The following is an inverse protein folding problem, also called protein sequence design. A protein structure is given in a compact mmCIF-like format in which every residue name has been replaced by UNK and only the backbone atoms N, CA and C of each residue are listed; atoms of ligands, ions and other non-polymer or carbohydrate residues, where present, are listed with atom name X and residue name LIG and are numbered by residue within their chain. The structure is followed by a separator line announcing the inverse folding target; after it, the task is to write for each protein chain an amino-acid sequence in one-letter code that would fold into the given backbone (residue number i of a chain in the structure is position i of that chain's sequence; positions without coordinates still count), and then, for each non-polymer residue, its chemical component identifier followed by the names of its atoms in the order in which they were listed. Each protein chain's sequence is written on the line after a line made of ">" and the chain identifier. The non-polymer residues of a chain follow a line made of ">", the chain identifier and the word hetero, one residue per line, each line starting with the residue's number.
data_IF_541609142572
#
_entry.id   IF_541609142572
#
_cell.length_a   1.000
_cell.length_b   1.000
_cell.length_c   1.000
_cell.angle_alpha   90.00
_cell.angle_beta   90.00
_cell.angle_gamma   90.00
#
_symmetry.space_group_name_H-M   'P 1'
#
loop_
_entity.id
_entity.type
_entity.pdbx_description
1 polymer ?
#
# COMPACT_ATOMS: atom_id res chain seq x y z
N UNK A 1 -45.52 23.06 21.75
CA UNK A 1 -45.32 22.75 20.36
C UNK A 1 -43.75 22.14 20.00
N UNK A 2 -44.00 21.00 19.48
CA UNK A 2 -42.90 20.10 19.87
C UNK A 2 -41.40 20.09 19.24
N UNK A 3 -40.60 19.97 19.59
CA UNK A 3 -39.66 20.77 19.03
C UNK A 3 -38.54 18.82 18.12
N UNK A 4 -39.41 17.90 18.43
CA UNK A 4 -39.03 16.69 17.74
C UNK A 4 -39.54 16.51 16.32
N UNK A 5 -39.88 17.09 15.45
CA UNK A 5 -40.27 17.08 13.90
C UNK A 5 -39.01 17.89 13.12
N UNK A 6 -38.53 18.60 13.85
CA UNK A 6 -37.48 19.15 12.64
C UNK A 6 -36.14 18.03 12.81
N UNK A 7 -35.83 17.08 13.69
CA UNK A 7 -34.43 16.07 13.63
C UNK A 7 -34.96 15.43 13.12
N UNK A 8 -35.90 14.75 12.49
CA UNK A 8 -35.96 13.31 11.89
C UNK A 8 -36.49 13.84 10.15
N UNK A 9 -36.39 14.96 9.72
CA UNK A 9 -35.68 15.67 8.66
C UNK A 9 -34.42 15.72 8.11
N UNK A 10 -33.36 16.00 8.94
CA UNK A 10 -32.03 15.98 8.79
C UNK A 10 -31.59 14.80 8.73
N UNK A 11 -32.17 13.70 9.77
CA UNK A 11 -31.49 12.11 9.44
C UNK A 11 -31.48 11.69 8.20
N UNK A 12 -32.51 11.67 7.44
CA UNK A 12 -32.67 10.77 6.25
C UNK A 12 -32.19 11.35 5.03
N UNK A 13 -31.72 12.57 4.92
CA UNK A 13 -30.76 13.39 3.84
C UNK A 13 -29.56 13.17 3.84
N UNK A 14 -29.23 12.33 4.86
CA UNK A 14 -27.43 12.48 5.26
C UNK A 14 -27.33 10.61 4.68
N UNK A 15 -28.17 10.04 4.70
CA UNK A 15 -28.01 8.53 4.18
C UNK A 15 -27.68 8.03 2.76
N UNK A 16 -28.07 9.31 2.06
CA UNK A 16 -28.05 9.12 0.71
C UNK A 16 -26.51 10.03 -0.11
N UNK A 17 -25.31 8.89 -0.05
CA UNK A 17 -23.97 9.77 -0.85
C UNK A 17 -24.60 8.06 -1.96
N UNK A 18 -24.08 8.85 -3.10
CA UNK A 18 -24.43 7.76 -4.13
C UNK A 18 -22.70 7.21 -4.19
N UNK A 19 -22.92 6.48 -4.51
CA UNK A 19 -21.70 5.07 -4.72
C UNK A 19 -20.78 5.65 -6.07
N UNK A 20 -19.83 5.61 -6.57
CA UNK A 20 -19.38 5.70 -8.07
C UNK A 20 -19.52 4.49 -8.72
N UNK A 21 -19.94 4.63 -9.76
CA UNK A 21 -20.49 3.27 -10.56
C UNK A 21 -18.59 2.96 -10.97
N UNK A 22 -18.38 1.78 -11.03
CA UNK A 22 -17.83 0.84 -11.78
C UNK A 22 -17.47 1.28 -13.47
N UNK A 23 -16.29 1.75 -13.80
CA UNK A 23 -16.39 1.89 -15.04
C UNK A 23 -15.80 0.54 -15.97
N UNK A 24 -16.68 0.39 -17.01
CA UNK A 24 -16.44 -0.80 -17.85
C UNK A 24 -15.18 -0.60 -18.64
N UNK A 25 -14.05 -1.74 -18.30
CA UNK A 25 -12.92 -2.11 -18.93
C UNK A 25 -12.60 -2.00 -20.47
N UNK A 26 -13.03 -1.31 -21.28
CA UNK A 26 -13.17 -1.07 -22.60
C UNK A 26 -11.96 -1.90 -23.13
N UNK A 27 -12.17 -3.07 -23.66
CA UNK A 27 -11.05 -3.78 -24.16
C UNK A 27 -10.61 -2.76 -25.35
N UNK A 28 -9.06 -2.56 -25.19
CA UNK A 28 -8.40 -2.23 -26.71
C UNK A 28 -7.47 -3.38 -27.57
N UNK A 29 -7.87 -3.04 -29.06
CA UNK A 29 -7.84 -4.28 -29.45
C UNK A 29 -6.59 -4.68 -29.91
N UNK A 30 -6.09 -5.94 -29.16
CA UNK A 30 -4.80 -6.31 -30.12
C UNK A 30 -4.67 -6.60 -31.59
N UNK A 31 -3.94 -6.04 -32.19
CA UNK A 31 -3.86 -6.77 -33.81
C UNK A 31 -4.28 -8.44 -33.75
N UNK A 32 -5.35 -8.92 -34.42
CA UNK A 32 -5.20 -10.10 -34.74
C UNK A 32 -4.35 -10.37 -35.92
N UNK A 33 -3.37 -10.90 -36.40
CA UNK A 33 -2.99 -10.80 -37.77
C UNK A 33 -3.56 -11.64 -38.29
N UNK A 34 -4.57 -11.97 -39.45
CA UNK A 34 -4.74 -12.73 -40.61
C UNK A 34 -4.32 -12.28 -41.74
N UNK A 35 -3.57 -13.18 -42.05
CA UNK A 35 -2.86 -13.16 -43.69
C UNK A 35 -3.41 -14.70 -44.21
N UNK A 36 -4.57 -14.63 -44.74
CA UNK A 36 -5.06 -15.76 -45.66
C UNK A 36 -4.00 -16.22 -46.28
N UNK A 37 -4.44 -17.35 -46.85
CA UNK A 37 -3.75 -18.42 -47.52
C UNK A 37 -4.72 -19.15 -47.68
N UNK A 38 -5.80 -19.71 -48.62
CA UNK A 38 -6.09 -21.07 -49.11
C UNK A 38 -5.55 -21.89 -49.91
N UNK A 39 -5.43 -23.11 -49.34
CA UNK A 39 -4.31 -23.92 -50.09
C UNK A 39 -4.96 -25.07 -49.99
N UNK A 40 -5.75 -25.84 -50.41
CA UNK A 40 -6.62 -27.81 -50.50
C UNK A 40 -4.92 -28.71 -50.06
N UNK A 41 -4.83 -29.53 -49.52
CA UNK A 41 -5.44 -30.90 -49.60
C UNK A 41 -4.07 -31.58 -49.15
N UNK A 42 -4.24 -32.94 -48.75
CA UNK A 42 -2.90 -34.04 -48.28
C UNK A 42 -2.49 -34.05 -47.15
N UNK A 43 -2.84 -35.32 -46.56
CA UNK A 43 -2.77 -35.45 -45.37
C UNK A 43 -1.01 -36.39 -44.94
N UNK A 44 -0.58 -36.49 -43.98
CA UNK A 44 0.55 -37.50 -43.59
C UNK A 44 0.09 -37.47 -41.66
N UNK A 45 0.64 -38.98 -41.09
CA UNK A 45 -0.08 -39.58 -40.08
C UNK A 45 0.91 -39.09 -38.55
N UNK A 46 0.59 -38.88 -37.80
CA UNK A 46 1.23 -39.71 -36.28
C UNK A 46 1.82 -38.90 -35.92
N UNK A 47 1.64 -37.83 -34.83
CA UNK A 47 2.25 -37.47 -33.67
C UNK A 47 2.27 -38.00 -32.66
N UNK A 48 2.77 -39.10 -32.00
CA UNK A 48 2.86 -39.35 -30.45
C UNK A 48 2.81 -38.14 -29.38
N UNK A 49 2.26 -37.75 -28.55
CA UNK A 49 2.28 -36.85 -27.80
C UNK A 49 3.97 -37.16 -27.05
N UNK A 50 5.23 -36.67 -26.86
CA UNK A 50 6.05 -37.10 -26.37
C UNK A 50 5.76 -36.52 -25.09
N UNK A 51 5.97 -37.44 -23.78
CA UNK A 51 6.06 -36.77 -22.75
C UNK A 51 6.67 -35.52 -22.27
N UNK A 52 6.03 -34.13 -22.39
CA UNK A 52 7.10 -32.96 -22.28
C UNK A 52 7.49 -32.97 -20.92
N UNK A 53 9.23 -33.29 -20.69
CA UNK A 53 9.37 -32.93 -19.03
C UNK A 53 9.02 -31.38 -19.17
N UNK A 54 7.92 -31.26 -18.22
CA UNK A 54 7.38 -30.04 -17.84
C UNK A 54 8.39 -29.45 -16.66
N UNK A 55 9.25 -28.48 -17.22
CA UNK A 55 10.20 -28.09 -16.04
C UNK A 55 8.82 -27.08 -15.24
N UNK A 56 9.04 -27.55 -14.32
CA UNK A 56 7.74 -27.08 -13.40
C UNK A 56 8.91 -25.93 -12.78
N UNK A 57 8.45 -24.95 -13.37
CA UNK A 57 9.33 -23.44 -13.20
C UNK A 57 8.38 -22.96 -11.73
N UNK A 58 9.65 -23.40 -10.80
CA UNK A 58 9.42 -23.22 -9.29
C UNK A 58 9.22 -22.02 -9.17
N UNK A 59 8.09 -20.91 -9.43
CA UNK A 59 7.79 -19.44 -8.84
C UNK A 59 8.70 -18.77 -7.53
N UNK A 60 9.32 -18.02 -7.61
CA UNK A 60 9.94 -17.15 -6.62
C UNK A 60 9.23 -16.41 -5.65
N UNK A 61 9.71 -16.84 -4.60
CA UNK A 61 8.73 -16.48 -3.47
C UNK A 61 9.55 -15.12 -2.92
N UNK A 62 8.69 -14.27 -2.23
CA UNK A 62 8.97 -12.63 -1.71
C UNK A 62 9.72 -13.24 -0.14
N UNK A 63 11.17 -12.54 -0.24
CA UNK A 63 11.52 -13.26 1.08
C UNK A 63 11.86 -11.67 2.20
N UNK A 64 11.20 -10.49 1.50
CA UNK A 64 11.70 -9.06 2.03
C UNK A 64 10.88 -8.28 1.96
N UNK A 65 9.62 -7.79 3.20
CA UNK A 65 9.35 -6.71 2.71
C UNK A 65 9.82 -5.35 3.12
N UNK A 66 10.02 -4.19 2.00
CA UNK A 66 9.87 -2.68 2.70
C UNK A 66 9.07 -1.87 2.05
N UNK A 67 9.13 -0.78 3.25
CA UNK A 67 7.75 0.03 3.02
C UNK A 67 8.02 1.29 3.80
N UNK A 68 7.59 2.71 2.89
CA UNK A 68 7.55 4.01 3.71
C UNK A 68 6.43 4.57 3.21
N UNK A 69 5.46 5.27 4.05
CA UNK A 69 4.88 6.05 3.90
C UNK A 69 5.04 7.22 5.16
N UNK A 70 4.74 8.25 4.19
CA UNK A 70 4.71 9.79 4.37
C UNK A 70 3.31 10.02 5.37
N UNK A 71 3.27 10.69 6.17
CA UNK A 71 2.35 10.55 7.71
C UNK A 71 2.15 12.39 7.63
N UNK A 72 1.01 12.24 7.65
CA UNK A 72 0.44 14.11 8.11
C UNK A 72 1.11 13.61 9.24
N UNK A 73 1.61 14.72 9.96
CA UNK A 73 2.40 15.09 11.26
C UNK A 73 0.74 15.40 12.42
N UNK A 74 -0.23 16.08 12.12
CA UNK A 74 -1.75 15.87 13.11
C UNK A 74 -2.15 15.13 13.33
N UNK A 75 -2.04 13.74 12.62
CA UNK A 75 -2.64 12.77 12.05
C UNK A 75 -1.45 11.49 12.70
N UNK A 76 -0.54 11.60 12.59
CA UNK A 76 1.00 10.66 12.70
C UNK A 76 0.33 9.57 13.48
N UNK A 77 -0.20 9.56 14.72
CA UNK A 77 -0.05 8.68 16.11
C UNK A 77 -1.05 7.74 15.32
N UNK A 78 -2.85 8.50 14.74
CA UNK A 78 -3.68 7.35 14.56
C UNK A 78 -3.22 6.50 13.08
N UNK A 79 -2.47 7.15 12.36
CA UNK A 79 -2.24 6.71 10.65
C UNK A 79 -1.13 6.06 10.89
N UNK A 80 -0.24 6.13 11.64
CA UNK A 80 0.52 5.18 12.49
C UNK A 80 0.02 3.51 12.97
N UNK A 81 -0.76 4.10 13.99
CA UNK A 81 -1.51 2.86 14.35
C UNK A 81 -2.05 2.10 13.81
N UNK A 82 -3.26 2.19 12.67
CA UNK A 82 -3.50 1.87 11.64
C UNK A 82 -2.62 0.96 11.05
N UNK A 83 -1.31 1.95 10.37
CA UNK A 83 -0.58 0.74 9.32
C UNK A 83 0.15 -0.33 10.40
N UNK A 84 0.50 -0.08 11.08
CA UNK A 84 0.94 -0.97 12.07
C UNK A 84 -0.02 -2.23 12.15
N UNK A 85 -0.95 -2.11 12.59
CA UNK A 85 -2.01 -2.64 12.79
C UNK A 85 -2.43 -3.49 11.69
N UNK A 86 -2.24 -3.02 10.72
CA UNK A 86 -2.89 -3.64 9.08
C UNK A 86 -1.47 -4.48 8.57
N UNK A 87 -0.22 -3.89 8.72
CA UNK A 87 0.59 -4.61 7.73
C UNK A 87 1.50 -5.69 8.95
N UNK A 88 1.29 -5.72 10.30
CA UNK A 88 2.25 -6.34 10.87
C UNK A 88 1.30 -7.12 11.36
N UNK A 89 -0.05 -7.32 11.36
CA UNK A 89 -0.65 -8.39 11.30
C UNK A 89 -0.47 -9.55 10.44
N UNK A 90 -0.02 -9.08 8.87
CA UNK A 90 -0.08 -10.04 8.30
C UNK A 90 1.39 -10.75 8.75
N UNK A 91 2.46 -9.81 8.31
CA UNK A 91 3.94 -10.20 8.57
C UNK A 91 4.05 -11.21 9.80
N UNK A 92 3.30 -10.68 10.77
CA UNK A 92 3.47 -11.46 12.49
C UNK A 92 3.07 -13.14 11.89
N UNK A 93 1.84 -13.17 11.11
CA UNK A 93 1.42 -14.36 11.03
C UNK A 93 2.03 -15.56 10.35
N UNK A 94 3.57 -14.57 9.37
CA UNK A 94 4.69 -16.12 8.86
C UNK A 94 5.22 -16.41 9.86
N UNK A 95 5.51 -17.90 10.23
CA UNK A 95 6.61 -18.55 10.74
C UNK A 95 7.98 -17.90 10.98
N UNK A 96 8.36 -17.59 11.57
CA UNK A 96 9.90 -17.09 11.64
C UNK A 96 10.26 -15.78 11.10
N UNK A 97 9.37 -15.01 10.88
CA UNK A 97 9.76 -13.73 10.22
C UNK A 97 9.83 -12.87 11.27
N UNK A 98 11.09 -12.10 10.75
CA UNK A 98 11.50 -11.10 11.60
C UNK A 98 11.34 -9.86 11.43
N UNK A 99 10.73 -9.17 12.24
CA UNK A 99 10.08 -7.97 12.47
C UNK A 99 10.69 -6.53 12.72
N UNK A 100 11.34 -5.56 12.30
CA UNK A 100 11.60 -4.56 12.47
C UNK A 100 10.62 -3.32 12.24
N UNK A 101 10.17 -2.32 13.25
CA UNK A 101 9.55 -0.90 12.96
C UNK A 101 10.45 0.07 13.32
N UNK A 102 10.58 1.01 12.44
CA UNK A 102 11.27 2.26 12.28
C UNK A 102 10.61 3.29 12.47
N UNK A 103 10.42 4.38 13.27
CA UNK A 103 9.77 5.84 13.20
C UNK A 103 10.89 7.01 12.82
N UNK A 104 10.73 7.77 11.84
CA UNK A 104 11.46 8.88 11.81
C UNK A 104 10.78 9.84 11.42
N UNK A 105 11.83 11.23 12.52
CA UNK A 105 10.80 12.36 12.61
C UNK A 105 12.08 13.31 11.70
N UNK A 106 11.45 14.47 10.77
CA UNK A 106 12.01 15.41 10.19
C UNK A 106 11.24 16.42 9.96
N UNK A 107 12.27 17.43 10.83
CA UNK A 107 11.67 18.96 10.78
C UNK A 107 13.07 19.69 9.60
N UNK A 108 12.04 20.53 8.44
CA UNK A 108 13.13 21.32 7.97
C UNK A 108 12.85 22.93 8.81
N UNK A 109 13.94 23.41 9.62
CA UNK A 109 13.64 24.99 10.40
C UNK A 109 14.71 25.69 9.71
N UNK A 110 14.20 26.82 8.41
CA UNK A 110 15.03 27.90 8.13
C UNK A 110 15.24 29.02 8.69
N UNK A 111 15.01 29.07 9.72
CA UNK A 111 15.59 30.17 11.17
C UNK A 111 16.47 29.82 11.71
N UNK A 112 16.15 28.11 12.30
CA UNK A 112 17.02 27.74 13.11
C UNK A 112 15.78 27.60 14.27
N UNK A 113 16.02 26.38 14.88
CA UNK A 113 15.41 26.19 16.28
C UNK A 113 15.74 26.77 17.38
N UNK A 114 14.91 27.48 17.99
CA UNK A 114 15.15 27.86 19.54
C UNK A 114 15.74 27.17 20.46
N UNK A 115 16.89 27.91 20.93
CA UNK A 115 17.85 26.80 22.10
C UNK A 115 16.58 25.79 23.05
N UNK A 116 15.59 26.42 23.37
CA UNK A 116 14.84 25.82 24.41
C UNK A 116 13.96 24.61 23.50
N UNK A 117 13.68 24.59 22.43
CA UNK A 117 13.22 23.68 21.56
C UNK A 117 14.19 22.26 21.31
N UNK A 118 15.22 23.00 20.85
CA UNK A 118 16.64 22.27 20.72
C UNK A 118 16.74 21.74 22.19
N UNK A 119 16.86 22.07 23.39
CA UNK A 119 16.81 21.51 24.32
C UNK A 119 15.50 20.25 24.73
N UNK A 120 14.59 20.67 25.06
CA UNK A 120 13.23 19.86 25.11
C UNK A 120 13.12 18.49 23.83
N UNK A 121 13.53 18.67 22.68
CA UNK A 121 13.55 18.02 21.41
C UNK A 121 14.27 16.78 22.07
N UNK A 122 15.69 17.29 21.94
CA UNK A 122 17.06 16.43 22.44
C UNK A 122 16.95 15.82 23.97
N UNK A 123 16.35 16.03 24.79
CA UNK A 123 15.64 15.26 25.92
C UNK A 123 14.82 14.46 26.10
N UNK A 124 13.95 14.94 25.01
CA UNK A 124 12.65 14.14 24.88
C UNK A 124 13.29 12.59 23.64
N UNK A 125 13.96 12.73 22.74
CA UNK A 125 14.92 11.66 22.11
C UNK A 125 15.27 10.81 22.87
N UNK A 126 16.06 11.32 23.98
CA UNK A 126 16.97 10.42 25.10
C UNK A 126 16.29 9.74 25.60
N UNK A 127 14.83 10.07 26.18
CA UNK A 127 14.03 9.74 26.87
C UNK A 127 13.01 8.54 26.16
N UNK A 128 12.82 8.53 25.07
CA UNK A 128 12.30 7.94 24.29
C UNK A 128 13.31 6.87 23.59
N UNK A 129 14.42 6.92 23.50
CA UNK A 129 15.26 6.09 23.46
C UNK A 129 15.75 6.05 21.93
N UNK A 130 15.74 7.28 21.00
CA UNK A 130 15.63 7.27 19.85
C UNK A 130 17.08 6.57 19.65
N UNK A 131 17.47 6.28 18.41
CA UNK A 131 18.93 5.49 18.09
C UNK A 131 20.11 6.24 17.65
N UNK A 132 19.39 7.06 16.42
CA UNK A 132 19.57 8.36 15.87
C UNK A 132 19.11 9.61 16.12
N UNK A 133 19.51 10.48 16.52
CA UNK A 133 18.79 11.65 16.56
C UNK A 133 19.88 13.06 16.62
N UNK A 134 19.40 14.59 16.26
CA UNK A 134 20.28 15.84 16.50
C UNK A 134 19.99 16.93 16.13
N UNK A 135 20.00 17.93 16.14
CA UNK A 135 20.16 19.04 14.96
C UNK A 135 21.15 19.30 14.34
N UNK A 136 21.05 19.37 13.11
CA UNK A 136 22.29 19.89 11.87
C UNK A 136 22.26 21.15 11.53
N UNK A 137 23.53 21.66 11.54
CA UNK A 137 23.92 23.16 11.71
C UNK A 137 24.58 23.08 9.89
N UNK A 138 23.52 23.47 9.29
CA UNK A 138 23.77 23.43 8.06
C UNK A 138 25.15 24.16 7.44
#
# INVERSE_FOLDING_TARGET
>A
MKPEAAQRQMEAEQAAAPLPSPRPLEGGPYPRGEVLREGDGHGAPGLQPMPGTGTVTRERKARRFYGSVDLDPLRASRDAATLVDEILRHLAALPDAEIRVTLEIQAHIPDGAPEHVVRTVTENARTLKFNNYGFEEE
#
